data_IF_440449703128
#
_entry.id   IF_440449703128
#
_cell.length_a   1.000
_cell.length_b   1.000
_cell.length_c   1.000
_cell.angle_alpha   90.00
_cell.angle_beta   90.00
_cell.angle_gamma   90.00
#
_symmetry.space_group_name_H-M   'P 1'
#
loop_
_entity.id
_entity.type
_entity.pdbx_description
1 polymer ?
#
# COMPACT_ATOMS: atom_id res chain seq x y z
N UNK A 1 13.23 -7.04 -1.42
CA UNK A 1 12.24 -7.02 -2.21
C UNK A 1 12.43 -5.35 -3.02
N UNK A 2 12.51 -4.40 -1.88
CA UNK A 2 12.99 -3.53 -2.67
C UNK A 2 13.61 -3.13 -4.00
N UNK A 3 14.77 -4.00 -4.00
CA UNK A 3 15.33 -3.68 -5.20
C UNK A 3 14.89 -3.93 -6.87
N UNK A 4 13.92 -4.41 -6.66
CA UNK A 4 12.84 -4.87 -8.67
C UNK A 4 12.23 -3.41 -7.99
N UNK A 5 11.48 -3.36 -7.05
CA UNK A 5 10.40 -1.95 -6.73
C UNK A 5 11.50 -0.59 -6.93
N UNK A 6 12.34 -0.40 -6.51
CA UNK A 6 12.83 0.45 -6.92
C UNK A 6 13.48 0.92 -8.54
N UNK A 7 13.83 -0.68 -8.91
CA UNK A 7 14.29 -0.26 -10.42
C UNK A 7 12.99 0.06 -10.90
N UNK A 8 11.92 -0.56 -10.91
CA UNK A 8 10.25 -0.16 -11.62
C UNK A 8 10.22 1.24 -11.28
N UNK A 9 10.61 1.79 -10.17
CA UNK A 9 10.17 3.01 -9.62
C UNK A 9 11.17 4.51 -11.04
N UNK A 10 12.42 3.86 -11.29
CA UNK A 10 13.89 4.43 -11.74
C UNK A 10 13.03 4.28 -13.09
N UNK A 11 12.84 3.53 -13.90
CA UNK A 11 12.63 3.47 -15.20
C UNK A 11 11.04 4.13 -15.76
N UNK A 12 10.41 4.17 -14.47
CA UNK A 12 9.41 5.62 -14.92
C UNK A 12 9.55 6.85 -14.38
N UNK A 13 10.89 6.98 -14.29
CA UNK A 13 10.91 8.64 -13.92
C UNK A 13 10.42 9.02 -12.86
N UNK A 14 9.93 8.00 -11.42
CA UNK A 14 9.41 8.10 -10.22
C UNK A 14 10.16 8.30 -9.22
N UNK A 15 10.64 9.94 -8.60
CA UNK A 15 11.68 9.97 -7.72
C UNK A 15 11.05 10.59 -6.39
N UNK A 16 11.78 10.67 -5.23
CA UNK A 16 11.20 11.12 -3.54
C UNK A 16 9.49 10.86 -3.71
N UNK A 17 9.43 9.45 -3.82
CA UNK A 17 8.22 8.87 -3.06
C UNK A 17 8.62 7.90 -2.26
N UNK A 18 8.09 7.87 -0.64
CA UNK A 18 8.29 6.94 0.48
C UNK A 18 8.34 5.82 -0.29
N UNK A 19 9.02 4.64 0.13
CA UNK A 19 9.19 3.19 -0.08
C UNK A 19 9.34 2.52 0.85
N UNK A 20 8.20 1.27 1.43
CA UNK A 20 8.04 0.37 2.14
C UNK A 20 7.74 -0.91 1.98
N UNK A 21 9.15 -1.26 2.01
CA UNK A 21 8.92 -2.96 1.45
C UNK A 21 9.89 -3.94 2.64
N UNK A 22 10.16 -5.03 2.03
CA UNK A 22 11.27 -5.57 2.79
C UNK A 22 12.74 -5.62 2.14
N UNK A 23 13.55 -5.67 2.56
CA UNK A 23 14.87 -5.03 2.08
C UNK A 23 15.62 -6.14 1.81
N UNK A 24 16.28 -6.17 0.38
CA UNK A 24 17.30 -6.93 0.11
C UNK A 24 18.47 -6.65 -0.14
N UNK A 25 19.18 -7.28 0.39
CA UNK A 25 21.11 -7.58 0.01
C UNK A 25 21.60 -8.54 -0.56
N UNK A 26 22.96 -7.94 -1.60
CA UNK A 26 23.45 -8.97 -2.37
C UNK A 26 24.90 -9.08 -1.40
N UNK A 27 25.44 -10.38 -1.32
CA UNK A 27 26.75 -10.48 -1.06
C UNK A 27 27.17 -11.91 -1.65
N UNK A 28 27.91 -11.25 -2.94
CA UNK A 28 28.34 -12.11 -4.35
C UNK A 28 26.75 -12.54 -4.68
N UNK A 29 27.02 -13.71 -4.97
CA UNK A 29 25.87 -14.95 -5.66
C UNK A 29 25.17 -14.76 -4.28
N UNK A 30 25.08 -14.38 -3.09
CA UNK A 30 23.79 -14.59 -2.13
C UNK A 30 22.81 -13.76 -2.15
N UNK A 31 21.57 -13.76 -2.20
CA UNK A 31 20.86 -12.75 -1.55
C UNK A 31 20.17 -13.12 -0.08
N UNK A 32 19.55 -12.01 0.58
CA UNK A 32 19.43 -12.02 1.78
C UNK A 32 18.32 -10.74 1.76
N UNK A 33 17.15 -10.90 2.18
CA UNK A 33 16.46 -10.74 2.54
C UNK A 33 16.04 -10.25 4.09
N UNK A 34 16.07 -9.09 4.86
CA UNK A 34 15.68 -8.57 5.83
C UNK A 34 14.10 -7.62 5.95
N UNK A 35 13.54 -8.10 7.15
CA UNK A 35 12.13 -7.73 7.56
C UNK A 35 12.10 -6.38 7.91
N UNK A 36 11.79 -5.16 7.51
CA UNK A 36 11.51 -4.30 8.61
C UNK A 36 10.82 -4.57 9.76
N UNK A 37 11.21 -3.63 10.88
CA UNK A 37 10.56 -4.14 12.14
C UNK A 37 9.07 -3.91 12.51
N UNK A 38 8.25 -4.97 12.76
CA UNK A 38 7.21 -3.85 12.49
C UNK A 38 7.05 -2.86 14.16
N UNK A 39 6.18 -2.45 13.95
CA UNK A 39 6.13 -1.13 14.98
C UNK A 39 5.27 -2.27 15.71
N UNK A 40 5.60 -2.21 17.52
CA UNK A 40 5.16 -2.81 18.66
C UNK A 40 3.42 -2.95 18.22
N UNK A 41 3.15 -2.07 18.30
CA UNK A 41 1.23 -2.09 18.39
C UNK A 41 0.78 -2.49 16.73
N UNK A 42 1.62 -3.60 15.75
CA UNK A 42 1.30 -4.35 15.19
C UNK A 42 -0.12 -4.96 15.29
N UNK A 43 -1.14 -4.59 14.38
CA UNK A 43 -2.46 -5.96 14.82
C UNK A 43 -2.07 -7.10 14.23
N UNK A 44 -1.21 -6.67 13.39
CA UNK A 44 -1.18 -8.30 12.33
C UNK A 44 -0.78 -9.33 13.28
N UNK A 45 0.15 -8.84 13.96
CA UNK A 45 1.27 -10.31 14.88
C UNK A 45 2.15 -10.35 13.96
N UNK A 46 2.13 -10.77 12.45
CA UNK A 46 2.84 -11.78 11.82
C UNK A 46 2.95 -11.18 10.32
N UNK A 47 2.48 -9.69 9.94
CA UNK A 47 3.04 -9.50 8.66
C UNK A 47 4.53 -8.72 8.64
N UNK A 48 5.03 -9.35 7.33
CA UNK A 48 6.47 -8.99 6.94
C UNK A 48 6.85 -7.11 6.50
N UNK A 49 5.62 -6.80 6.10
CA UNK A 49 5.32 -5.11 6.10
C UNK A 49 3.76 -4.99 6.18
N UNK A 50 3.94 -4.17 7.57
CA UNK A 50 2.51 -3.78 8.00
C UNK A 50 1.68 -2.68 7.34
N UNK A 51 1.27 -2.91 5.94
CA UNK A 51 0.46 -2.12 5.15
C UNK A 51 -0.55 -1.05 6.43
N UNK A 52 -1.04 -1.99 7.47
CA UNK A 52 -2.08 -1.23 8.17
C UNK A 52 -1.53 0.20 9.48
N UNK A 53 -0.29 -0.47 10.08
CA UNK A 53 0.70 0.47 10.50
C UNK A 53 0.82 2.14 9.68
N UNK A 54 1.43 1.53 8.59
CA UNK A 54 2.04 2.44 7.75
C UNK A 54 0.80 3.80 7.54
N UNK A 55 0.09 3.19 7.68
CA UNK A 55 -2.07 3.64 7.44
C UNK A 55 -2.17 4.84 8.61
N UNK A 56 -2.02 4.21 9.70
CA UNK A 56 -1.58 4.98 10.93
C UNK A 56 -0.88 5.83 11.28
N UNK A 57 0.69 5.45 10.45
CA UNK A 57 1.57 6.48 10.96
C UNK A 57 1.04 7.60 10.23
N UNK A 58 1.01 7.54 8.97
CA UNK A 58 0.05 8.54 7.97
C UNK A 58 -0.58 9.54 8.19
N UNK A 59 -1.78 9.05 8.86
CA UNK A 59 -3.07 9.45 9.35
C UNK A 59 -2.62 10.57 10.97
N UNK A 60 -2.11 9.73 11.63
CA UNK A 60 -0.83 10.44 12.40
C UNK A 60 -0.01 11.89 12.66
N UNK A 61 0.64 11.93 11.13
CA UNK A 61 1.39 12.41 10.58
C UNK A 61 0.47 13.93 9.84
N UNK A 62 -0.43 13.35 9.09
CA UNK A 62 -1.33 14.26 8.36
C UNK A 62 -2.33 14.25 9.06
N UNK A 63 -2.92 14.85 10.12
CA UNK A 63 -4.40 14.92 10.62
C UNK A 63 -5.03 16.29 9.91
N UNK A 64 -6.31 15.94 9.41
CA UNK A 64 -7.41 16.42 8.42
C UNK A 64 -6.96 16.09 7.15
N UNK A 65 -5.97 15.38 7.20
CA UNK A 65 -5.88 14.78 5.29
C UNK A 65 -7.14 13.87 5.12
N UNK A 66 -7.17 13.41 3.66
CA UNK A 66 -7.80 12.70 2.83
C UNK A 66 -6.67 11.02 2.81
N UNK A 67 -6.82 9.85 3.47
CA UNK A 67 -6.01 9.18 3.39
C UNK A 67 -6.72 8.15 1.97
N UNK A 68 -6.11 7.94 1.13
CA UNK A 68 -6.71 7.40 -0.15
C UNK A 68 -5.56 5.57 -0.38
N UNK A 69 -6.14 5.36 -0.76
CA UNK A 69 -5.47 3.65 -0.51
C UNK A 69 -5.80 2.94 -1.70
N UNK A 70 -4.80 2.37 -2.75
CA UNK A 70 -4.95 1.38 -4.15
C UNK A 70 -4.42 0.45 -3.75
N UNK A 71 -5.51 -0.50 -3.95
CA UNK A 71 -4.24 -2.28 -3.42
C UNK A 71 -5.63 -3.23 -4.69
N UNK A 72 -4.85 -4.55 -4.34
CA UNK A 72 -5.13 -5.41 -5.28
C UNK A 72 -5.32 -6.80 -4.25
N UNK A 73 -4.51 -7.22 -3.07
CA UNK A 73 -4.36 -8.54 -2.62
C UNK A 73 -4.69 -8.57 -1.52
N UNK A 74 -5.24 -9.97 -1.03
CA UNK A 74 -6.44 -10.39 -0.02
C UNK A 74 -5.08 -9.54 1.48
N UNK A 75 -4.00 -9.31 1.49
CA UNK A 75 -3.24 -8.42 2.02
C UNK A 75 -3.65 -7.24 2.33
N UNK A 76 -4.18 -6.68 2.07
CA UNK A 76 -4.68 -5.35 1.76
C UNK A 76 -6.14 -4.78 2.95
N UNK A 77 -6.70 -5.79 2.77
CA UNK A 77 -8.04 -5.66 4.00
C UNK A 77 -8.12 -5.34 4.79
N UNK A 78 -6.48 -5.28 5.95
CA UNK A 78 -7.05 -3.81 6.87
C UNK A 78 -6.75 -3.15 7.12
N UNK A 79 -6.38 -2.63 5.68
CA UNK A 79 -6.44 -1.23 5.72
C UNK A 79 -7.64 -0.26 5.78
N UNK A 80 -8.85 -0.88 5.56
CA UNK A 80 -10.12 -0.55 5.39
C UNK A 80 -10.87 0.27 6.34
N UNK A 81 -10.11 0.05 7.88
CA UNK A 81 -10.25 1.17 8.89
C UNK A 81 -9.89 2.15 8.69
N UNK A 82 -8.89 2.38 8.54
CA UNK A 82 -7.37 3.30 8.43
C UNK A 82 -7.66 4.26 6.86
N UNK A 83 -8.65 4.41 6.22
CA UNK A 83 -8.59 5.03 5.23
C UNK A 83 -10.01 5.91 4.93
N UNK A 84 -9.69 6.88 3.94
CA UNK A 84 -11.07 7.19 3.33
C UNK A 84 -11.83 7.11 2.42
N UNK A 85 -10.95 6.59 1.52
CA UNK A 85 -11.39 6.23 0.21
C UNK A 85 -10.08 4.73 -0.44
N UNK A 86 -10.84 3.53 -0.92
CA UNK A 86 -10.56 2.79 -1.41
C UNK A 86 -10.70 2.80 -2.66
N UNK A 87 -9.60 2.75 -3.57
CA UNK A 87 -9.51 2.14 -5.04
C UNK A 87 -8.81 0.47 -4.57
N UNK A 88 -9.88 -0.92 -5.15
CA UNK A 88 -9.42 -1.82 -4.90
C UNK A 88 -9.53 -2.61 -6.91
N UNK A 89 -8.71 -3.50 -6.83
CA UNK A 89 -9.45 -4.72 -7.59
C UNK A 89 -8.90 -5.83 -7.43
N UNK A 90 -9.41 -7.07 -8.16
CA UNK A 90 -9.15 -8.10 -7.82
C UNK A 90 -9.71 -9.09 -6.26
N UNK A 91 -8.85 -9.70 -5.58
CA UNK A 91 -9.07 -10.23 -4.52
C UNK A 91 -9.60 -9.00 -3.31
N UNK A 92 -8.88 -8.05 -3.73
CA UNK A 92 -9.17 -7.11 -2.83
C UNK A 92 -10.58 -6.30 -2.84
N UNK A 93 -11.14 -6.28 -4.11
CA UNK A 93 -12.66 -5.78 -4.74
C UNK A 93 -13.49 -7.06 -3.78
N UNK A 94 -12.83 -8.02 -3.88
CA UNK A 94 -14.01 -9.18 -3.90
C UNK A 94 -14.50 -8.81 -2.45
N UNK A 95 -13.17 -8.89 -1.52
CA UNK A 95 -13.27 -8.52 -0.23
C UNK A 95 -14.36 -7.78 -0.01
N UNK A 96 -14.09 -6.40 -0.71
CA UNK A 96 -14.77 -5.11 -0.09
C UNK A 96 -16.48 -5.46 -0.90
N UNK A 97 -16.67 -6.08 -2.04
CA UNK A 97 -18.26 -6.44 -2.60
C UNK A 97 -18.52 -7.41 -1.41
N UNK A 98 -17.84 -8.47 -0.94
CA UNK A 98 -18.83 -9.61 0.29
C UNK A 98 -19.04 -8.79 1.66
N UNK A 99 -18.36 -7.63 1.75
CA UNK A 99 -18.19 -7.33 3.10
C UNK A 99 -18.98 -5.80 2.98
N UNK A 100 -19.04 -5.38 1.96
CA UNK A 100 -20.44 -4.33 1.78
C UNK A 100 -19.62 -3.23 2.45
N UNK A 101 -18.36 -3.14 1.52
CA UNK A 101 -17.09 -2.13 2.23
C UNK A 101 -17.42 -0.85 0.92
N UNK A 102 -17.59 0.32 0.87
CA UNK A 102 -17.30 1.37 -0.05
C UNK A 102 -15.73 1.27 -0.78
N UNK A 103 -15.64 1.00 -2.37
CA UNK A 103 -14.71 0.87 -2.68
C UNK A 103 -15.34 1.36 -4.15
N UNK A 104 -13.90 2.42 -5.07
CA UNK A 104 -14.04 2.17 -6.68
C UNK A 104 -13.12 1.26 -6.93
N UNK A 105 -13.85 0.44 -8.32
CA UNK A 105 -12.80 -0.02 -9.12
C UNK A 105 -11.79 0.39 -9.81
N UNK A 106 -10.54 -0.09 -10.14
CA UNK A 106 -9.97 0.35 -11.15
C UNK A 106 -8.97 -0.97 -11.71
N UNK A 107 -9.06 -0.47 -13.14
CA UNK A 107 -7.82 -1.40 -13.87
C UNK A 107 -6.66 -1.23 -14.15
N UNK A 108 -6.19 0.34 -13.86
CA UNK A 108 -4.98 1.22 -14.35
C UNK A 108 -4.87 2.54 -13.41
N UNK A 109 -4.11 3.00 -13.57
CA UNK A 109 -3.82 4.40 -12.82
C UNK A 109 -4.61 5.59 -12.95
N UNK A 110 -5.10 5.83 -14.95
CA UNK A 110 -5.64 6.18 -15.43
C UNK A 110 -7.34 6.30 -14.81
N UNK A 111 -7.76 5.09 -14.35
CA UNK A 111 -8.93 5.27 -13.57
C UNK A 111 -8.93 6.46 -12.40
N UNK A 112 -8.08 6.22 -11.71
CA UNK A 112 -7.91 6.51 -10.31
C UNK A 112 -7.82 8.43 -10.61
N UNK A 113 -6.76 8.37 -11.38
CA UNK A 113 -6.79 10.25 -12.15
C UNK A 113 -7.60 10.59 -12.32
N UNK A 114 -8.46 9.80 -13.22
CA UNK A 114 -10.11 10.46 -13.51
C UNK A 114 -10.98 10.48 -12.68
N UNK A 115 -10.92 10.22 -11.79
CA UNK A 115 -12.00 9.86 -10.05
C UNK A 115 -11.51 10.89 -9.13
N UNK A 116 -10.07 11.09 -9.28
CA UNK A 116 -9.25 12.19 -8.34
C UNK A 116 -9.70 13.66 -9.06
N UNK A 117 -9.71 13.59 -10.36
CA UNK A 117 -10.02 14.99 -11.00
C UNK A 117 -11.09 15.03 -10.66
N UNK A 118 -12.54 14.21 -11.12
CA UNK A 118 -13.77 14.49 -10.65
C UNK A 118 -13.97 15.41 -9.19
N UNK A 119 -13.16 14.90 -8.69
CA UNK A 119 -13.28 15.25 -6.64
C UNK A 119 -12.92 16.67 -6.63
N UNK A 120 -12.08 17.59 -6.98
CA UNK A 120 -11.85 18.90 -7.21
C UNK A 120 -12.48 19.45 -7.30
#
# INVERSE_FOLDING_TARGET
MDFYIQHMLKNADIHNIPVYSNLTSFNGNRLTVAFPPLPDDCPCGMCANCKLAICRKYRKEFPGHKLIYAGDGYSDRNVIHEVNMIFAKNEFADYCRQNKISYIPFDNFGNILSHMQMLA
#
